data_IF_982970258835
#
_entry.id   IF_982970258835
#
_cell.length_a   1.000
_cell.length_b   1.000
_cell.length_c   1.000
_cell.angle_alpha   90.00
_cell.angle_beta   90.00
_cell.angle_gamma   90.00
#
_symmetry.space_group_name_H-M   'P 1'
#
loop_
_entity.id
_entity.type
_entity.pdbx_description
1 polymer ?
#
# COMPACT_ATOMS: atom_id res chain seq x y z
N UNK A 1 18.70 71.25 -26.24
CA UNK A 1 18.60 70.39 -25.51
C UNK A 1 19.60 69.35 -25.82
N UNK A 2 20.49 68.66 -24.89
CA UNK A 2 21.48 67.67 -25.08
C UNK A 2 20.91 66.72 -24.54
N UNK A 3 22.03 64.97 -24.45
CA UNK A 3 22.55 64.73 -25.43
C UNK A 3 22.28 63.00 -25.28
N UNK A 4 22.82 62.33 -26.53
CA UNK A 4 24.21 61.78 -26.40
C UNK A 4 23.89 60.54 -27.37
N UNK A 5 24.96 60.68 -28.46
CA UNK A 5 26.32 60.07 -29.25
C UNK A 5 25.84 58.42 -28.85
N UNK A 6 26.44 57.42 -30.03
CA UNK A 6 27.83 57.23 -30.78
C UNK A 6 27.66 56.16 -29.33
N UNK A 7 27.78 54.71 -29.55
CA UNK A 7 28.93 54.13 -29.85
C UNK A 7 28.60 52.65 -29.90
N UNK A 8 29.21 52.09 -31.42
CA UNK A 8 29.80 50.61 -31.93
C UNK A 8 29.16 49.35 -31.17
N UNK A 9 29.30 48.36 -32.37
CA UNK A 9 29.66 46.90 -32.11
C UNK A 9 28.85 46.19 -30.99
N UNK A 10 28.66 45.06 -31.59
CA UNK A 10 29.57 43.28 -31.68
C UNK A 10 28.79 42.25 -31.83
N UNK A 11 28.62 41.80 -32.76
CA UNK A 11 28.78 39.93 -32.90
C UNK A 11 27.93 39.83 -32.08
N UNK A 12 27.54 38.16 -32.34
CA UNK A 12 27.83 37.40 -33.44
C UNK A 12 26.22 36.53 -33.39
N UNK A 13 26.59 35.50 -34.69
CA UNK A 13 25.73 34.10 -34.43
C UNK A 13 25.43 33.05 -33.31
N UNK A 14 24.52 32.61 -33.35
CA UNK A 14 24.42 31.04 -33.29
C UNK A 14 23.19 30.31 -33.51
N UNK A 15 23.04 29.58 -34.57
CA UNK A 15 22.00 28.99 -35.39
C UNK A 15 22.05 27.92 -34.38
N UNK A 16 20.55 28.09 -33.56
CA UNK A 16 20.50 26.55 -32.81
C UNK A 16 19.39 25.62 -33.85
N UNK A 17 20.61 24.75 -33.86
CA UNK A 17 20.09 23.17 -34.45
C UNK A 17 20.19 22.53 -32.95
N UNK A 18 18.88 22.42 -32.88
CA UNK A 18 18.32 21.50 -31.58
C UNK A 18 18.10 19.81 -32.26
N UNK A 19 19.25 19.13 -32.26
CA UNK A 19 19.61 17.57 -32.34
C UNK A 19 18.41 16.90 -31.60
N UNK A 20 16.99 16.69 -32.08
CA UNK A 20 16.27 16.14 -31.20
C UNK A 20 16.57 14.60 -30.88
N UNK A 21 17.10 13.96 -30.17
CA UNK A 21 17.54 12.43 -29.63
C UNK A 21 15.88 11.67 -29.79
N UNK A 22 15.94 10.59 -30.45
CA UNK A 22 14.00 10.06 -30.42
C UNK A 22 14.69 8.95 -29.75
N UNK A 23 14.25 8.91 -28.42
CA UNK A 23 14.70 7.73 -27.65
C UNK A 23 13.68 6.75 -28.04
N UNK A 24 14.33 5.82 -28.34
CA UNK A 24 12.71 4.54 -28.81
C UNK A 24 12.86 4.05 -27.37
N UNK A 25 11.18 2.87 -27.12
CA UNK A 25 11.04 3.03 -25.46
C UNK A 25 11.46 1.35 -26.06
N UNK A 26 12.29 1.12 -24.83
CA UNK A 26 12.90 -0.51 -24.50
C UNK A 26 11.51 -0.92 -23.97
N UNK A 27 11.13 -2.34 -24.69
CA UNK A 27 10.31 -3.23 -24.27
C UNK A 27 10.90 -4.01 -22.97
N UNK A 28 10.70 -4.05 -22.04
CA UNK A 28 10.81 -4.12 -20.59
C UNK A 28 10.47 -6.21 -21.05
N UNK A 29 11.19 -6.85 -21.10
CA UNK A 29 10.83 -8.37 -21.09
C UNK A 29 10.50 -8.62 -19.34
N UNK A 30 9.55 -8.96 -19.24
CA UNK A 30 8.58 -9.84 -17.84
C UNK A 30 9.23 -11.03 -18.07
N UNK A 31 9.89 -11.60 -17.09
CA UNK A 31 10.24 -13.04 -16.57
C UNK A 31 9.07 -13.85 -16.13
N UNK A 32 8.86 -15.17 -16.89
CA UNK A 32 7.41 -15.55 -16.58
C UNK A 32 7.49 -16.15 -14.78
N UNK A 33 6.09 -15.96 -14.30
CA UNK A 33 5.98 -15.73 -12.76
C UNK A 33 5.93 -17.38 -12.45
N UNK A 34 7.25 -17.26 -11.23
CA UNK A 34 7.72 -18.45 -10.48
C UNK A 34 6.16 -19.18 -10.06
N UNK A 35 6.20 -20.58 -10.25
CA UNK A 35 4.80 -21.56 -9.97
C UNK A 35 4.92 -21.26 -8.32
N UNK A 36 3.66 -21.03 -7.33
CA UNK A 36 3.20 -20.79 -6.14
C UNK A 36 4.12 -22.37 -5.43
N UNK A 37 4.58 -21.83 -3.90
CA UNK A 37 4.94 -22.67 -3.49
C UNK A 37 4.17 -23.82 -2.77
N UNK A 38 4.17 -24.74 -2.13
CA UNK A 38 3.20 -25.69 -1.05
C UNK A 38 2.95 -24.74 -0.50
N UNK A 39 3.65 -23.93 0.49
CA UNK A 39 3.25 -22.89 1.66
C UNK A 39 2.33 -21.84 0.91
N UNK A 40 2.21 -21.39 0.10
CA UNK A 40 1.68 -20.37 -0.40
C UNK A 40 0.05 -21.06 -1.07
N UNK A 41 -0.07 -21.97 -1.45
CA UNK A 41 -1.10 -22.61 -1.83
C UNK A 41 -1.95 -23.15 -0.27
N UNK A 42 -1.09 -23.36 0.61
CA UNK A 42 -2.35 -23.36 1.71
C UNK A 42 -2.53 -22.39 2.72
N UNK A 43 -2.35 -21.31 2.20
CA UNK A 43 -2.58 -19.61 2.62
C UNK A 43 -4.12 -19.30 2.19
N UNK A 44 -4.84 -19.33 3.60
CA UNK A 44 -6.33 -19.20 3.36
C UNK A 44 -6.75 -17.46 4.34
N UNK A 45 -7.18 -16.73 3.57
CA UNK A 45 -7.51 -15.90 4.43
C UNK A 45 -9.00 -16.98 5.38
N UNK A 46 -8.91 -15.93 6.69
CA UNK A 46 -9.70 -16.79 7.92
C UNK A 46 -10.44 -15.77 8.69
N UNK A 47 -11.33 -16.07 9.30
CA UNK A 47 -12.25 -15.64 10.49
C UNK A 47 -12.64 -16.58 11.54
N UNK A 48 -12.23 -16.62 12.52
CA UNK A 48 -12.38 -17.71 13.75
C UNK A 48 -12.87 -17.04 15.07
N UNK A 49 -14.00 -17.70 15.94
CA UNK A 49 -13.79 -17.04 17.15
C UNK A 49 -14.53 -16.09 17.19
N UNK A 50 -15.65 -15.80 17.01
CA UNK A 50 -16.11 -14.62 16.73
C UNK A 50 -17.40 -14.38 18.17
N UNK A 51 -17.24 -13.37 19.00
CA UNK A 51 -18.09 -12.73 20.16
C UNK A 51 -18.39 -11.88 20.13
N UNK A 52 -19.41 -11.58 20.76
CA UNK A 52 -19.94 -9.92 20.85
C UNK A 52 -19.95 -9.07 22.19
N UNK A 53 -19.55 -8.22 22.60
CA UNK A 53 -19.35 -7.87 23.95
C UNK A 53 -20.68 -7.82 24.68
N UNK A 54 -20.36 -7.54 26.18
CA UNK A 54 -22.17 -7.56 26.63
C UNK A 54 -22.82 -6.31 26.59
N UNK A 55 -22.56 -5.38 26.40
CA UNK A 55 -23.19 -4.22 25.75
C UNK A 55 -23.60 -4.11 24.41
N UNK A 56 -23.35 -5.44 23.92
CA UNK A 56 -23.88 -5.09 22.13
C UNK A 56 -22.76 -4.37 21.27
N UNK A 57 -22.06 -3.69 21.83
CA UNK A 57 -21.52 -2.28 21.00
C UNK A 57 -20.11 -3.03 19.82
N UNK A 58 -19.46 -3.63 20.63
CA UNK A 58 -18.23 -4.67 20.09
C UNK A 58 -18.47 -6.13 19.38
N UNK A 59 -18.02 -6.25 18.37
CA UNK A 59 -17.80 -7.46 18.16
C UNK A 59 -16.19 -7.99 17.96
N UNK A 60 -15.76 -9.17 18.08
CA UNK A 60 -14.27 -9.29 18.27
C UNK A 60 -14.50 -10.93 17.82
N UNK A 61 -13.41 -11.06 17.01
CA UNK A 61 -12.95 -12.29 15.75
C UNK A 61 -11.55 -12.00 15.79
N UNK A 62 -10.96 -13.29 15.49
CA UNK A 62 -9.24 -13.77 15.38
C UNK A 62 -10.02 -14.13 13.75
N UNK A 63 -8.49 -13.21 13.16
CA UNK A 63 -8.64 -12.81 11.91
C UNK A 63 -7.70 -12.77 11.05
N UNK A 64 -7.20 -13.67 9.49
CA UNK A 64 -5.96 -13.91 9.39
C UNK A 64 -6.13 -13.19 7.63
N UNK A 65 -6.26 -11.95 7.29
CA UNK A 65 -6.47 -11.90 5.99
C UNK A 65 -5.50 -11.97 4.92
N UNK A 66 -4.76 -12.28 5.29
CA UNK A 66 -3.40 -13.13 4.02
C UNK A 66 -3.22 -14.52 4.25
N UNK A 67 -3.45 -15.08 5.60
CA UNK A 67 -3.66 -16.32 5.89
C UNK A 67 -2.19 -16.60 6.79
N UNK A 68 -1.20 -16.07 7.00
CA UNK A 68 -0.15 -15.62 7.38
C UNK A 68 -0.46 -15.33 8.95
N UNK A 69 -0.84 -14.05 8.90
CA UNK A 69 -0.68 -13.31 9.96
C UNK A 69 -2.29 -13.36 10.87
N UNK A 70 -2.21 -13.72 12.06
CA UNK A 70 -3.33 -13.92 13.29
C UNK A 70 -3.35 -12.71 13.88
N UNK A 71 -4.48 -11.64 14.41
CA UNK A 71 -4.73 -10.48 14.78
C UNK A 71 -6.05 -10.87 15.64
N UNK A 72 -6.51 -10.43 16.45
CA UNK A 72 -7.67 -9.98 17.03
C UNK A 72 -8.20 -8.78 16.47
N UNK A 73 -9.18 -8.75 15.52
CA UNK A 73 -10.01 -7.82 15.11
C UNK A 73 -11.42 -7.31 15.78
N UNK A 74 -11.30 -6.00 16.01
CA UNK A 74 -12.50 -5.84 16.52
C UNK A 74 -13.45 -4.39 15.79
N UNK A 75 -14.76 -4.83 15.84
CA UNK A 75 -15.67 -3.95 14.78
C UNK A 75 -16.52 -3.38 16.22
N UNK A 76 -16.89 -2.07 15.46
CA UNK A 76 -18.51 -1.61 15.96
C UNK A 76 -19.26 -2.24 15.14
N UNK A 77 -20.64 -2.50 16.50
CA UNK A 77 -21.78 -2.92 15.67
C UNK A 77 -22.43 -1.64 15.18
N UNK A 78 -22.36 -0.80 15.15
CA UNK A 78 -23.82 0.30 14.36
C UNK A 78 -22.72 0.89 13.19
N UNK A 79 -21.55 0.78 13.34
CA UNK A 79 -20.56 0.80 12.10
C UNK A 79 -19.79 -0.26 11.59
N UNK A 80 -20.17 -1.05 11.10
CA UNK A 80 -19.73 -2.27 10.55
C UNK A 80 -18.37 -2.27 9.39
N UNK A 81 -19.08 -1.10 8.34
CA UNK A 81 -18.34 -0.63 7.54
C UNK A 81 -16.44 -0.11 7.78
N UNK A 82 -16.45 0.26 8.71
CA UNK A 82 -15.50 1.01 9.32
C UNK A 82 -14.33 -0.16 9.55
N UNK A 83 -13.02 0.43 9.23
CA UNK A 83 -11.62 -0.56 9.58
C UNK A 83 -11.84 -0.86 11.15
N UNK A 84 -11.32 -2.05 11.23
CA UNK A 84 -11.48 -3.10 12.93
C UNK A 84 -10.32 -2.14 13.58
N UNK A 85 -10.57 -1.82 14.86
CA UNK A 85 -9.24 -2.06 15.81
C UNK A 85 -8.52 -3.25 15.62
N UNK A 86 -7.52 -2.99 15.07
CA UNK A 86 -6.51 -4.32 15.56
C UNK A 86 -5.55 -4.77 17.03
N UNK A 87 -6.16 -5.81 17.39
CA UNK A 87 -5.39 -6.02 18.48
C UNK A 87 -4.07 -7.41 18.69
N UNK A 88 -2.88 -7.02 18.81
CA UNK A 88 -1.67 -8.09 18.40
C UNK A 88 -1.28 -8.43 17.37
N UNK A 89 -0.05 -8.22 16.69
CA UNK A 89 0.68 -9.44 16.04
C UNK A 89 0.67 -10.49 16.23
N UNK A 90 -0.30 -11.55 16.60
CA UNK A 90 -0.04 -13.07 17.11
C UNK A 90 1.75 -13.13 16.33
N UNK A 91 2.95 -13.27 16.84
CA UNK A 91 3.73 -14.14 15.81
C UNK A 91 3.53 -15.13 15.59
N UNK A 92 4.37 -16.18 15.62
CA UNK A 92 4.76 -17.53 15.48
C UNK A 92 3.30 -18.01 16.93
N UNK A 93 2.85 -17.43 17.65
CA UNK A 93 1.63 -18.13 18.59
C UNK A 93 0.07 -18.37 17.90
N UNK A 94 -0.21 -19.45 18.13
CA UNK A 94 -1.71 -19.47 17.37
C UNK A 94 -2.75 -18.63 18.39
N UNK A 95 -3.44 -17.92 18.08
CA UNK A 95 -4.73 -17.31 19.06
C UNK A 95 -6.09 -18.63 18.41
N UNK A 96 -6.39 -19.47 19.83
CA UNK A 96 -7.03 -20.64 19.51
C UNK A 96 -8.75 -19.91 19.51
N UNK A 97 -8.93 -19.21 21.02
CA UNK A 97 -10.17 -18.82 21.05
C UNK A 97 -10.02 -17.45 21.16
N UNK A 98 -11.35 -16.70 21.73
CA UNK A 98 -11.54 -15.23 22.29
C UNK A 98 -13.10 -15.37 22.89
N UNK A 99 -12.83 -14.31 23.97
CA UNK A 99 -14.38 -14.07 24.46
C UNK A 99 -14.09 -12.89 25.62
N UNK A 100 -15.26 -12.16 25.87
CA UNK A 100 -15.60 -11.22 26.58
C UNK A 100 -15.46 -11.29 27.88
N UNK A 101 -14.98 -11.09 29.18
CA UNK A 101 -15.49 -11.60 30.48
C UNK A 101 -16.21 -10.53 30.37
N UNK A 102 -17.33 -11.18 31.95
CA UNK A 102 -17.70 -10.23 32.91
C UNK A 102 -17.06 -9.54 33.82
#
# INVERSE_FOLDING_TARGET
MKPHFLVHALRAAIVGATLSLAAAPAMAYQAPARPPTALEMGREAAIRSVSISPDGKHIAAITSPDGVKTVISIWRTDAPKEAPKILGAAGQNQIVSLQFIK
#
